data_IF_083918777765
#
_entry.id   IF_083918777765
#
_cell.length_a   1.000
_cell.length_b   1.000
_cell.length_c   1.000
_cell.angle_alpha   90.00
_cell.angle_beta   90.00
_cell.angle_gamma   90.00
#
_symmetry.space_group_name_H-M   'P 1'
#
loop_
_entity.id
_entity.type
_entity.pdbx_description
1 polymer ?
#
# COMPACT_ATOMS: atom_id res chain seq x y z
N UNK A 1 -2.32 -57.13 29.60
CA UNK A 1 -3.57 -56.71 29.07
C UNK A 1 -3.23 -55.18 28.85
N UNK A 2 -2.40 -54.63 27.56
CA UNK A 2 -3.29 -54.36 26.41
C UNK A 2 -4.63 -53.66 26.59
N UNK A 3 -4.65 -52.25 26.05
CA UNK A 3 -5.43 -51.63 24.95
C UNK A 3 -5.12 -49.74 25.07
N UNK A 4 -4.58 -49.24 24.52
CA UNK A 4 -4.74 -48.67 23.48
C UNK A 4 -6.09 -47.58 23.38
N UNK A 5 -6.11 -46.85 22.86
CA UNK A 5 -7.02 -45.79 22.33
C UNK A 5 -6.72 -44.10 21.78
N UNK A 6 -6.27 -43.99 20.86
CA UNK A 6 -6.41 -42.46 20.48
C UNK A 6 -7.33 -41.67 19.80
N UNK A 7 -7.18 -40.67 20.38
CA UNK A 7 -8.40 -39.79 19.28
C UNK A 7 -7.89 -38.17 18.80
N UNK A 8 -8.15 -38.06 17.48
CA UNK A 8 -7.25 -36.43 17.02
C UNK A 8 -8.06 -35.67 17.37
N UNK A 9 -7.41 -34.87 17.53
CA UNK A 9 -7.87 -32.92 16.83
C UNK A 9 -8.63 -32.81 15.88
N UNK A 10 -9.59 -32.80 15.43
CA UNK A 10 -10.05 -32.16 14.24
C UNK A 10 -10.21 -30.51 13.75
N UNK A 11 -9.66 -29.94 13.37
CA UNK A 11 -9.88 -28.41 12.80
C UNK A 11 -10.94 -28.17 12.54
N UNK A 12 -11.85 -27.20 13.21
CA UNK A 12 -12.75 -26.53 12.39
C UNK A 12 -12.53 -25.30 11.91
N UNK A 13 -12.25 -25.26 10.05
CA UNK A 13 -12.88 -23.98 9.61
C UNK A 13 -14.30 -23.42 9.69
N UNK A 14 -14.34 -22.49 10.78
CA UNK A 14 -15.66 -21.63 10.62
C UNK A 14 -15.42 -20.13 9.18
N UNK A 15 -16.38 -20.80 7.84
CA UNK A 15 -16.75 -19.61 6.97
C UNK A 15 -17.69 -19.10 7.60
N UNK A 16 -18.02 -17.39 7.63
CA UNK A 16 -19.04 -17.03 8.00
C UNK A 16 -19.77 -16.52 7.01
N UNK A 17 -21.12 -17.03 6.62
CA UNK A 17 -22.02 -17.09 5.64
C UNK A 17 -22.48 -16.03 5.83
N UNK A 18 -23.18 -14.66 5.01
CA UNK A 18 -23.35 -13.60 4.87
C UNK A 18 -25.50 -14.12 4.56
N UNK A 19 -25.82 -14.24 6.29
CA UNK A 19 -27.82 -14.30 5.95
C UNK A 19 -28.00 -12.83 5.02
N UNK A 20 -28.80 -13.04 4.38
CA UNK A 20 -30.00 -12.65 3.54
C UNK A 20 -31.17 -12.23 4.67
N UNK A 21 -31.69 -11.05 4.64
CA UNK A 21 -33.09 -10.88 5.12
C UNK A 21 -34.13 -11.22 4.45
N UNK A 22 -35.47 -11.35 5.03
CA UNK A 22 -36.22 -11.91 4.18
C UNK A 22 -37.73 -10.65 4.09
N UNK A 23 -38.24 -10.58 2.65
CA UNK A 23 -39.32 -10.49 2.49
C UNK A 23 -39.92 -9.59 2.49
N UNK A 24 -40.42 -8.93 1.21
CA UNK A 24 -42.09 -8.14 0.90
C UNK A 24 -42.51 -9.26 -0.22
N UNK A 25 -44.13 -9.15 -0.35
CA UNK A 25 -44.66 -9.98 -1.15
C UNK A 25 -45.28 -8.85 -1.68
N UNK A 26 -46.14 -9.60 -3.15
CA UNK A 26 -46.37 -8.92 -4.25
C UNK A 26 -47.65 -8.64 -4.38
N UNK A 27 -47.79 -7.42 -5.67
CA UNK A 27 -49.51 -7.04 -6.30
C UNK A 27 -49.12 -6.85 -7.86
N UNK A 28 -49.86 -7.87 -7.94
CA UNK A 28 -49.45 -7.53 -9.96
C UNK A 28 -50.40 -6.66 -10.84
N UNK A 29 -49.92 -6.34 -11.57
CA UNK A 29 -50.35 -6.57 -13.09
C UNK A 29 -51.55 -4.94 -13.61
N UNK A 30 -51.38 -5.64 -15.49
CA UNK A 30 -50.63 -6.08 -15.93
C UNK A 30 -51.14 -5.09 -17.38
N UNK A 31 -49.63 -5.07 -18.60
CA UNK A 31 -50.02 -4.89 -20.20
C UNK A 31 -49.69 -3.91 -20.13
N UNK A 32 -48.63 -3.45 -21.64
CA UNK A 32 -48.81 -3.14 -22.86
C UNK A 32 -47.30 -2.56 -23.20
N UNK A 33 -47.10 -3.29 -24.42
CA UNK A 33 -45.81 -3.39 -25.37
C UNK A 33 -46.29 -2.55 -26.37
N UNK A 34 -45.46 -1.54 -26.96
CA UNK A 34 -45.31 -1.05 -28.37
C UNK A 34 -43.94 -0.09 -28.16
N UNK A 35 -42.51 -0.36 -28.76
CA UNK A 35 -43.08 -0.60 -30.01
C UNK A 35 -42.29 0.91 -31.20
N UNK A 36 -41.05 1.19 -30.99
CA UNK A 36 -40.35 2.04 -31.95
C UNK A 36 -39.09 2.11 -31.48
N UNK A 37 -38.32 1.59 -32.99
CA UNK A 37 -36.92 1.80 -33.22
C UNK A 37 -37.12 3.54 -33.74
N UNK A 38 -35.26 3.96 -33.80
CA UNK A 38 -35.24 4.36 -34.75
C UNK A 38 -33.31 3.95 -35.12
N UNK A 39 -33.24 4.18 -36.79
CA UNK A 39 -31.99 3.98 -37.29
C UNK A 39 -31.18 5.48 -37.36
N UNK A 40 -30.32 5.70 -38.05
CA UNK A 40 -28.58 6.60 -37.28
C UNK A 40 -28.87 7.82 -38.63
N UNK A 41 -28.53 8.66 -37.87
CA UNK A 41 -27.73 9.74 -38.83
C UNK A 41 -26.34 10.32 -38.26
N UNK A 42 -25.49 9.70 -39.00
CA UNK A 42 -24.06 11.08 -39.22
C UNK A 42 -24.00 11.85 -38.43
N UNK A 43 -22.45 11.59 -37.78
CA UNK A 43 -21.15 12.15 -38.60
C UNK A 43 -21.18 13.68 -37.45
N UNK A 44 -20.22 13.74 -36.65
CA UNK A 44 -19.19 14.86 -36.31
C UNK A 44 -18.05 14.04 -35.74
N UNK A 45 -17.06 14.10 -36.26
CA UNK A 45 -15.40 13.75 -35.49
C UNK A 45 -14.90 14.62 -34.83
N UNK A 46 -14.24 14.80 -33.17
CA UNK A 46 -13.28 14.80 -33.01
C UNK A 46 -12.73 14.56 -31.79
N UNK A 47 -11.75 13.93 -31.78
CA UNK A 47 -11.59 13.37 -30.00
C UNK A 47 -11.01 11.92 -30.29
N UNK A 48 -10.05 10.95 -30.46
CA UNK A 48 -9.73 9.97 -29.83
C UNK A 48 -8.27 10.06 -30.65
N UNK A 49 -7.61 10.64 -29.71
CA UNK A 49 -5.83 10.35 -29.72
C UNK A 49 -5.09 10.21 -28.44
N UNK A 50 -5.49 9.43 -27.23
CA UNK A 50 -4.91 8.98 -26.32
C UNK A 50 -5.33 7.72 -25.64
N UNK A 51 -5.33 6.66 -25.85
CA UNK A 51 -5.55 4.98 -25.57
C UNK A 51 -4.71 4.15 -26.52
N UNK A 52 -3.26 4.13 -26.49
CA UNK A 52 -2.79 3.62 -27.46
C UNK A 52 -1.17 3.03 -27.27
N UNK A 53 -0.63 3.71 -26.24
CA UNK A 53 0.96 4.04 -26.32
C UNK A 53 1.52 2.76 -24.83
N UNK A 54 0.30 2.41 -24.10
CA UNK A 54 1.00 2.26 -22.83
C UNK A 54 1.23 0.60 -22.55
N UNK A 55 -0.39 -0.30 -23.86
CA UNK A 55 -0.13 -1.85 -23.55
C UNK A 55 0.98 -2.15 -24.61
N UNK A 56 1.59 -1.59 -25.11
CA UNK A 56 3.07 -1.83 -26.24
C UNK A 56 3.86 -2.64 -25.60
N UNK A 57 4.45 -1.85 -24.35
CA UNK A 57 5.58 -2.11 -24.27
C UNK A 57 6.45 -3.39 -23.45
N UNK A 58 4.79 -4.67 -23.04
CA UNK A 58 4.92 -5.69 -22.27
C UNK A 58 4.26 -6.64 -23.37
N UNK A 59 4.41 -6.85 -24.10
CA UNK A 59 4.34 -7.69 -25.55
C UNK A 59 5.16 -8.32 -26.57
N UNK A 60 6.36 -7.94 -26.47
CA UNK A 60 7.61 -7.82 -27.55
C UNK A 60 8.52 -8.57 -27.15
N UNK A 61 8.15 -9.35 -26.15
CA UNK A 61 9.70 -10.66 -25.86
C UNK A 61 9.56 -11.97 -25.23
N UNK A 62 9.15 -12.39 -26.93
CA UNK A 62 9.35 -14.19 -26.88
C UNK A 62 9.94 -14.21 -28.19
N UNK A 63 11.50 -14.75 -28.13
CA UNK A 63 11.74 -15.36 -29.16
C UNK A 63 13.30 -15.44 -29.20
N UNK A 64 14.05 -16.22 -28.89
CA UNK A 64 15.49 -16.56 -29.00
C UNK A 64 16.36 -17.13 -28.33
N UNK A 65 16.33 -18.29 -28.06
CA UNK A 65 17.47 -19.57 -27.20
C UNK A 65 17.92 -19.92 -27.98
N UNK A 66 19.41 -19.61 -27.77
CA UNK A 66 20.18 -20.49 -28.42
C UNK A 66 21.69 -21.30 -27.35
N UNK A 67 22.15 -22.52 -27.76
CA UNK A 67 22.40 -22.80 -26.35
C UNK A 67 23.91 -22.58 -26.67
N UNK A 68 24.59 -23.10 -25.50
CA UNK A 68 26.33 -22.58 -25.26
C UNK A 68 26.45 -23.79 -24.36
N UNK A 69 28.02 -24.42 -25.07
CA UNK A 69 28.29 -25.88 -24.36
C UNK A 69 28.85 -25.52 -23.21
N UNK A 70 29.14 -27.03 -22.40
CA UNK A 70 29.51 -27.78 -21.04
C UNK A 70 30.99 -27.43 -20.56
N UNK A 71 31.72 -26.55 -19.64
CA UNK A 71 32.71 -26.87 -18.97
C UNK A 71 32.45 -27.69 -17.52
N UNK A 72 33.12 -28.81 -17.22
CA UNK A 72 33.05 -29.21 -15.73
C UNK A 72 34.59 -28.99 -14.87
N UNK A 73 34.23 -28.32 -13.68
CA UNK A 73 35.31 -28.27 -12.64
C UNK A 73 34.94 -28.09 -11.56
N UNK A 74 35.39 -28.65 -10.53
CA UNK A 74 35.30 -29.34 -8.89
C UNK A 74 34.38 -29.15 -7.42
N UNK A 75 34.35 -30.25 -7.18
CA UNK A 75 33.21 -30.31 -5.58
C UNK A 75 33.35 -29.35 -5.14
N UNK A 76 31.95 -29.12 -4.17
CA UNK A 76 31.41 -27.91 -3.05
C UNK A 76 32.12 -28.33 -2.04
N UNK A 77 32.73 -27.35 -1.03
CA UNK A 77 32.61 -27.33 0.10
C UNK A 77 31.42 -27.37 0.79
N UNK A 78 30.73 -27.69 2.22
CA UNK A 78 29.47 -26.80 2.82
C UNK A 78 28.99 -25.68 2.27
N UNK A 79 29.35 -24.43 1.69
CA UNK A 79 28.82 -23.65 1.42
C UNK A 79 28.40 -23.41 0.12
N UNK A 80 28.96 -24.56 -0.39
CA UNK A 80 28.28 -24.66 -1.64
C UNK A 80 26.84 -25.52 -2.40
N UNK A 81 26.82 -26.07 -0.97
CA UNK A 81 25.46 -26.76 -0.94
C UNK A 81 24.16 -26.22 -0.50
N UNK A 82 24.45 -25.21 0.08
CA UNK A 82 23.51 -24.04 0.42
C UNK A 82 23.12 -23.37 -0.77
N UNK A 83 24.40 -22.67 -1.78
CA UNK A 83 24.48 -21.86 -2.64
C UNK A 83 23.31 -22.53 -3.74
N UNK A 84 23.89 -23.97 -4.24
CA UNK A 84 23.14 -24.98 -5.29
C UNK A 84 21.85 -25.26 -4.91
N UNK A 85 21.28 -25.07 -3.64
CA UNK A 85 19.71 -25.38 -2.94
C UNK A 85 19.24 -24.44 -3.31
N UNK A 86 19.81 -22.65 -2.86
CA UNK A 86 18.75 -21.56 -3.96
C UNK A 86 18.77 -21.57 -4.86
N UNK A 87 20.19 -22.09 -5.70
CA UNK A 87 19.94 -21.60 -7.52
C UNK A 87 19.06 -22.58 -8.07
N UNK A 88 18.68 -24.19 -7.49
CA UNK A 88 18.25 -24.68 -7.66
C UNK A 88 16.57 -24.28 -7.48
N UNK A 89 16.28 -23.78 -6.39
CA UNK A 89 15.10 -23.22 -6.41
C UNK A 89 14.53 -21.84 -7.08
N UNK A 90 15.32 -21.17 -7.50
CA UNK A 90 15.18 -20.18 -8.14
C UNK A 90 14.81 -20.57 -9.42
N UNK A 91 15.72 -21.61 -10.27
CA UNK A 91 15.46 -21.86 -11.52
C UNK A 91 13.96 -23.09 -11.59
N UNK A 92 13.82 -23.42 -10.07
CA UNK A 92 12.58 -24.48 -10.19
C UNK A 92 11.22 -23.31 -10.28
N UNK A 93 11.51 -22.04 -9.92
CA UNK A 93 10.18 -21.06 -9.65
C UNK A 93 9.93 -19.72 -10.90
N UNK A 94 11.12 -20.22 -11.75
CA UNK A 94 10.53 -19.28 -12.86
C UNK A 94 9.77 -19.09 -13.58
N UNK A 95 9.08 -20.36 -13.84
CA UNK A 95 7.62 -20.46 -14.57
C UNK A 95 6.64 -20.07 -13.57
N UNK A 96 6.75 -19.58 -12.48
CA UNK A 96 5.67 -19.79 -11.44
C UNK A 96 4.86 -18.43 -12.54
N UNK A 97 3.84 -18.39 -12.01
CA UNK A 97 2.81 -16.76 -12.10
C UNK A 97 3.07 -15.97 -10.82
N UNK A 98 3.47 -14.53 -11.46
CA UNK A 98 3.80 -13.84 -10.17
C UNK A 98 2.66 -12.48 -10.83
N UNK A 99 2.87 -12.14 -11.51
CA UNK A 99 2.10 -10.71 -11.71
C UNK A 99 1.02 -10.84 -13.29
N UNK A 100 0.45 -9.80 -13.83
CA UNK A 100 -0.42 -10.26 -14.97
C UNK A 100 0.60 -10.82 -16.28
N UNK A 101 0.32 -11.84 -16.80
CA UNK A 101 1.31 -12.02 -17.64
C UNK A 101 2.84 -12.52 -17.93
N UNK A 102 2.80 -11.96 -16.31
CA UNK A 102 4.20 -11.96 -16.38
C UNK A 102 5.03 -13.42 -14.53
N UNK A 103 5.63 -14.25 -15.24
CA UNK A 103 6.29 -15.18 -14.44
C UNK A 103 7.79 -14.87 -13.58
N UNK A 104 8.14 -15.41 -12.62
CA UNK A 104 9.25 -14.98 -11.46
C UNK A 104 9.87 -14.54 -12.76
N UNK A 105 10.17 -15.36 -13.66
CA UNK A 105 11.89 -15.57 -14.48
C UNK A 105 11.59 -14.42 -14.82
N UNK A 106 10.48 -13.77 -15.71
CA UNK A 106 10.63 -12.68 -16.84
C UNK A 106 10.52 -11.05 -15.54
N UNK A 107 10.02 -11.25 -14.34
CA UNK A 107 10.34 -10.03 -13.66
C UNK A 107 11.77 -10.27 -13.09
N UNK A 108 12.48 -11.48 -12.54
CA UNK A 108 13.87 -11.35 -12.23
C UNK A 108 14.89 -10.59 -13.28
N UNK A 109 14.21 -10.89 -14.74
CA UNK A 109 15.19 -10.42 -15.66
C UNK A 109 14.71 -9.21 -16.05
N UNK A 110 13.16 -8.59 -16.08
CA UNK A 110 12.96 -7.17 -15.45
C UNK A 110 13.83 -6.51 -14.73
N UNK A 111 13.97 -7.12 -13.40
CA UNK A 111 14.04 -6.14 -12.33
C UNK A 111 15.89 -6.27 -12.52
N UNK A 112 16.61 -7.14 -13.25
CA UNK A 112 18.06 -6.93 -13.44
C UNK A 112 18.36 -6.19 -14.72
N UNK A 113 17.94 -6.07 -15.87
CA UNK A 113 17.71 -4.66 -16.45
C UNK A 113 17.35 -3.60 -15.96
N UNK A 114 15.98 -3.29 -15.55
CA UNK A 114 15.58 -2.04 -15.72
C UNK A 114 16.07 -1.59 -13.90
N UNK A 115 16.28 -2.56 -12.76
CA UNK A 115 16.09 -2.06 -11.38
C UNK A 115 17.44 -3.07 -10.83
N UNK A 116 19.03 -2.69 -11.31
CA UNK A 116 19.79 -3.45 -10.97
C UNK A 116 20.03 -3.48 -9.79
N UNK A 117 19.61 -2.82 -8.83
CA UNK A 117 20.29 -2.48 -7.24
C UNK A 117 18.75 -2.89 -6.67
N UNK A 118 17.20 -3.06 -7.14
CA UNK A 118 16.38 -3.94 -6.83
C UNK A 118 16.69 -5.52 -6.51
N UNK A 119 17.35 -5.75 -8.00
CA UNK A 119 17.77 -7.37 -8.26
C UNK A 119 18.63 -7.93 -7.76
N UNK A 120 19.88 -7.04 -7.04
CA UNK A 120 20.90 -7.59 -6.01
C UNK A 120 20.33 -7.87 -4.55
N UNK A 121 18.86 -7.02 -4.21
CA UNK A 121 18.81 -7.44 -2.81
C UNK A 121 17.47 -8.60 -2.94
N UNK A 122 17.37 -9.00 -4.17
CA UNK A 122 16.28 -9.98 -4.28
C UNK A 122 16.43 -11.79 -3.18
N UNK A 123 15.96 -12.45 -3.41
CA UNK A 123 15.69 -14.06 -2.70
C UNK A 123 14.70 -14.60 -2.85
N UNK A 124 14.72 -14.91 -3.82
CA UNK A 124 13.89 -16.37 -4.71
C UNK A 124 14.06 -17.23 -4.21
N UNK A 125 15.54 -17.88 -3.47
CA UNK A 125 15.89 -18.99 -3.71
C UNK A 125 15.72 -18.92 -2.31
N UNK A 126 15.06 -18.26 -1.21
CA UNK A 126 14.58 -18.51 0.50
C UNK A 126 14.09 -19.83 0.45
N UNK A 127 14.13 -20.29 1.66
CA UNK A 127 13.39 -21.19 2.50
C UNK A 127 12.18 -20.87 2.79
N UNK A 128 10.87 -21.63 1.84
CA UNK A 128 9.74 -21.12 1.85
C UNK A 128 9.11 -20.27 0.70
N UNK A 129 9.95 -19.98 -0.37
CA UNK A 129 9.36 -18.90 -1.42
C UNK A 129 8.55 -19.72 -2.22
N UNK A 130 8.32 -20.94 -2.21
CA UNK A 130 7.58 -21.49 -2.90
C UNK A 130 5.84 -21.46 -2.40
N UNK A 131 5.93 -21.83 -1.09
CA UNK A 131 4.93 -21.20 -0.15
C UNK A 131 4.40 -20.53 -0.24
N UNK A 132 4.99 -19.33 -0.04
CA UNK A 132 4.89 -17.76 -0.09
C UNK A 132 4.23 -17.09 -1.88
N UNK A 133 4.62 -17.75 -2.80
CA UNK A 133 4.28 -17.13 -3.98
C UNK A 133 3.08 -18.21 -4.15
N UNK A 134 2.82 -19.41 -3.82
CA UNK A 134 1.09 -20.16 -3.84
C UNK A 134 0.52 -19.07 -2.94
N UNK A 135 0.49 -18.78 -1.96
CA UNK A 135 -0.11 -17.73 -0.97
C UNK A 135 -0.62 -16.75 -2.08
N UNK A 136 0.41 -15.76 -2.17
CA UNK A 136 0.18 -14.72 -3.38
C UNK A 136 -0.55 -14.68 -3.88
N UNK A 137 -0.50 -16.32 -4.96
CA UNK A 137 -1.42 -16.31 -6.23
C UNK A 137 -2.76 -16.53 -5.73
N UNK A 138 -3.43 -16.45 -4.85
CA UNK A 138 -4.88 -16.62 -3.90
C UNK A 138 -5.01 -15.39 -3.20
N UNK A 139 -4.21 -14.14 -3.67
CA UNK A 139 -4.52 -13.08 -2.98
C UNK A 139 -5.30 -12.44 -3.53
N UNK A 140 -6.44 -11.85 -3.62
CA UNK A 140 -7.55 -10.85 -4.07
C UNK A 140 -7.99 -9.76 -3.18
N UNK A 141 -7.79 -8.07 -3.35
CA UNK A 141 -7.93 -7.84 -2.32
C UNK A 141 -8.98 -5.89 -2.73
N UNK A 142 -9.01 -5.13 -2.58
CA UNK A 142 -9.94 -4.31 -2.97
C UNK A 142 -9.23 -3.08 -3.66
N UNK A 143 -7.98 -3.41 -3.74
CA UNK A 143 -7.30 -2.37 -4.32
C UNK A 143 -6.73 -3.22 -6.31
N UNK A 144 -7.53 -4.21 -6.56
CA UNK A 144 -7.07 -5.26 -7.36
C UNK A 144 -8.07 -4.67 -8.39
N UNK A 145 -8.97 -3.97 -8.63
CA UNK A 145 -10.34 -3.54 -9.70
C UNK A 145 -10.71 -2.01 -9.05
N UNK A 146 -11.48 -1.49 -9.64
CA UNK A 146 -12.47 -0.20 -9.33
C UNK A 146 -13.98 -0.69 -9.57
N UNK A 147 -14.36 -1.69 -9.05
CA UNK A 147 -15.51 -2.33 -9.86
C UNK A 147 -16.39 -2.11 -8.50
N UNK A 148 -17.36 -1.11 -8.31
CA UNK A 148 -18.39 -0.89 -7.44
C UNK A 148 -18.71 -1.58 -6.38
N UNK A 149 -18.39 -3.01 -6.11
CA UNK A 149 -19.11 -3.79 -5.52
C UNK A 149 -17.72 -3.65 -4.03
N UNK A 150 -16.51 -4.07 -5.13
CA UNK A 150 -15.36 -4.55 -4.31
C UNK A 150 -14.18 -3.67 -4.01
N UNK A 151 -14.24 -2.76 -5.44
CA UNK A 151 -12.94 -2.28 -5.43
C UNK A 151 -12.75 -0.96 -5.53
N UNK A 152 -11.76 -0.25 -5.31
CA UNK A 152 -11.05 0.80 -5.47
C UNK A 152 -9.80 1.55 -5.96
N UNK A 153 -9.16 0.24 -6.51
CA UNK A 153 -7.57 0.40 -7.10
C UNK A 153 -7.39 1.37 -7.80
N UNK A 154 -8.14 1.91 -8.60
CA UNK A 154 -7.96 3.30 -9.56
C UNK A 154 -8.39 4.53 -9.18
N UNK A 155 -9.18 4.34 -8.38
CA UNK A 155 -9.40 5.85 -7.24
C UNK A 155 -8.63 5.78 -6.64
N UNK A 156 -8.37 5.12 -5.79
CA UNK A 156 -6.84 5.38 -4.83
C UNK A 156 -5.66 5.22 -5.39
N UNK A 157 -5.25 4.77 -6.70
CA UNK A 157 -4.38 5.14 -7.65
C UNK A 157 -4.76 6.94 -8.66
N UNK A 158 -5.72 7.10 -8.24
CA UNK A 158 -5.58 9.04 -8.75
C UNK A 158 -5.65 9.51 -7.63
N UNK A 159 -6.04 9.77 -6.33
CA UNK A 159 -5.64 10.28 -5.36
C UNK A 159 -4.43 9.96 -4.72
N UNK A 160 -3.52 9.16 -5.34
CA UNK A 160 -1.80 9.01 -5.17
C UNK A 160 -0.58 10.05 -5.88
N UNK A 161 -1.59 10.16 -7.33
CA UNK A 161 -0.95 10.97 -7.65
C UNK A 161 -0.45 12.51 -7.72
N UNK A 162 -1.49 13.40 -7.06
CA UNK A 162 -1.27 14.44 -5.90
C UNK A 162 -0.52 13.84 -4.42
N UNK A 163 0.99 13.85 -5.03
CA UNK A 163 2.19 13.41 -4.03
C UNK A 163 2.39 14.71 -2.93
N UNK A 164 1.61 15.56 -3.11
CA UNK A 164 1.46 16.82 -1.92
C UNK A 164 0.82 16.98 -1.10
N UNK A 165 0.04 16.22 -1.31
CA UNK A 165 -1.21 16.29 -0.13
C UNK A 165 -0.35 15.75 1.08
N UNK A 166 -0.23 14.78 1.35
CA UNK A 166 0.98 14.42 2.51
C UNK A 166 2.35 14.27 2.49
N UNK A 167 2.62 14.94 2.11
CA UNK A 167 3.76 15.56 1.88
C UNK A 167 4.57 16.30 2.95
N UNK A 168 4.04 16.37 4.36
CA UNK A 168 4.63 16.51 5.47
C UNK A 168 4.68 15.61 6.57
N UNK A 169 3.94 14.28 6.69
CA UNK A 169 3.89 13.15 7.11
C UNK A 169 5.18 12.32 6.12
N UNK A 170 5.04 12.06 5.25
CA UNK A 170 5.97 11.25 4.53
C UNK A 170 7.46 11.99 4.82
N UNK A 171 7.92 13.21 4.61
CA UNK A 171 9.07 13.97 4.70
C UNK A 171 9.57 13.48 6.37
N UNK A 172 8.40 13.37 7.39
CA UNK A 172 9.00 13.18 8.52
C UNK A 172 9.73 11.77 8.91
N UNK A 173 8.85 10.56 8.24
CA UNK A 173 8.60 9.35 8.11
C UNK A 173 10.18 9.03 7.61
N UNK A 174 10.43 9.46 6.83
CA UNK A 174 11.78 9.39 5.96
C UNK A 174 13.00 9.93 6.84
N UNK A 175 12.70 11.07 7.62
CA UNK A 175 13.91 11.89 8.92
C UNK A 175 13.85 10.72 9.94
N UNK A 176 12.85 10.17 10.41
CA UNK A 176 12.75 9.01 11.44
C UNK A 176 13.44 7.74 10.83
N UNK A 177 13.38 7.41 9.37
CA UNK A 177 13.80 6.16 8.93
C UNK A 177 15.44 6.29 8.89
N UNK A 178 15.78 7.89 8.57
CA UNK A 178 17.19 7.81 8.40
C UNK A 178 17.95 8.35 9.43
N UNK A 179 17.13 8.47 10.62
CA UNK A 179 17.33 9.44 11.69
C UNK A 179 18.17 10.94 11.82
N UNK A 180 17.75 11.50 10.66
CA UNK A 180 18.12 12.49 10.68
C UNK A 180 17.13 13.41 11.27
N UNK A 181 17.90 15.23 11.21
CA UNK A 181 16.68 16.29 11.29
C UNK A 181 16.17 16.80 10.30
N UNK A 182 16.57 16.48 8.97
CA UNK A 182 16.61 17.02 7.49
C UNK A 182 16.95 15.81 6.47
N UNK A 183 15.55 15.64 5.57
CA UNK A 183 15.14 14.35 5.16
C UNK A 183 16.73 14.44 3.83
N UNK A 184 16.82 15.98 3.39
CA UNK A 184 18.28 15.70 2.56
C UNK A 184 19.82 15.63 3.03
N UNK A 185 19.80 15.32 4.35
CA UNK A 185 20.81 14.61 4.93
C UNK A 185 21.27 13.18 4.76
N UNK A 186 20.13 12.04 4.09
CA UNK A 186 19.88 10.51 3.69
C UNK A 186 21.22 10.88 2.57
N UNK A 187 22.26 10.13 3.18
CA UNK A 187 23.37 9.44 2.21
C UNK A 187 23.05 8.82 0.36
N UNK A 188 23.77 9.63 -0.79
CA UNK A 188 23.20 8.31 -1.53
C UNK A 188 22.86 7.21 -1.42
N UNK A 189 23.67 6.75 -0.96
CA UNK A 189 23.54 4.98 -0.43
C UNK A 189 22.57 4.53 0.19
N UNK A 190 22.00 5.35 0.62
CA UNK A 190 20.94 5.18 1.57
C UNK A 190 19.42 4.46 1.11
N UNK A 191 19.14 2.88 1.53
CA UNK A 191 18.23 1.76 0.96
C UNK A 191 17.26 2.08 2.20
N UNK A 192 15.89 1.58 1.65
CA UNK A 192 14.86 1.36 2.02
C UNK A 192 13.67 0.75 1.85
N UNK A 193 12.64 -0.08 2.32
CA UNK A 193 12.15 -1.02 1.95
C UNK A 193 10.78 -0.25 2.29
N UNK A 194 9.97 0.04 1.75
CA UNK A 194 8.27 0.72 2.12
C UNK A 194 7.69 -0.39 1.46
N UNK A 195 6.92 -1.03 3.17
CA UNK A 195 6.18 -1.85 2.96
C UNK A 195 4.49 -1.54 2.66
N UNK A 196 3.31 -2.48 2.27
CA UNK A 196 2.34 -1.67 1.67
C UNK A 196 3.01 -0.24 0.79
N UNK A 197 3.33 -0.01 0.05
CA UNK A 197 3.86 0.55 -0.81
C UNK A 197 2.38 1.24 -1.83
N UNK A 198 1.56 0.47 -2.05
CA UNK A 198 0.81 0.67 -3.15
C UNK A 198 1.20 0.95 -4.56
N UNK A 199 0.81 2.03 -5.65
CA UNK A 199 1.62 2.37 -6.39
C UNK A 199 2.81 3.31 -6.37
N UNK A 200 3.83 3.40 -5.12
CA UNK A 200 4.86 3.93 -4.78
C UNK A 200 4.96 5.55 -4.67
N UNK A 201 3.99 5.86 -3.50
CA UNK A 201 3.86 7.00 -3.42
C UNK A 201 5.07 7.40 -2.47
N UNK A 202 5.66 6.58 -1.72
CA UNK A 202 6.77 7.51 -1.03
C UNK A 202 7.65 7.27 -1.70
N UNK A 203 7.81 6.59 -2.86
CA UNK A 203 9.27 6.56 -3.59
C UNK A 203 8.91 7.87 -4.75
N UNK A 204 7.89 8.59 -4.85
CA UNK A 204 7.70 9.70 -5.37
C UNK A 204 8.23 10.73 -5.17
N UNK A 205 7.25 11.09 -3.65
CA UNK A 205 7.72 11.89 -2.91
C UNK A 205 9.25 11.86 -2.43
N UNK A 206 9.89 10.73 -2.24
CA UNK A 206 11.57 11.21 -1.88
C UNK A 206 12.28 11.37 -3.15
N UNK A 207 11.58 11.39 -4.20
CA UNK A 207 12.25 11.80 -5.39
C UNK A 207 12.50 13.66 -5.55
N UNK A 208 11.25 13.56 -4.89
CA UNK A 208 11.11 15.55 -4.49
C UNK A 208 11.56 16.09 -3.79
N UNK A 209 11.52 15.44 -2.19
CA UNK A 209 11.89 15.72 -1.02
C UNK A 209 13.67 15.18 -0.85
N UNK A 210 14.30 14.42 -1.72
CA UNK A 210 15.58 14.25 -1.25
C UNK A 210 16.01 13.95 -3.07
N UNK A 211 16.50 14.53 -3.94
CA UNK A 211 16.52 14.16 -5.26
C UNK A 211 18.14 13.30 -5.03
N UNK A 212 19.02 13.31 -4.45
CA UNK A 212 19.86 12.92 -3.99
C UNK A 212 20.37 11.58 -3.34
N UNK A 213 18.74 10.63 -3.33
CA UNK A 213 19.00 9.28 -2.86
C UNK A 213 17.31 9.07 -3.63
N UNK A 214 16.97 9.64 -4.87
CA UNK A 214 16.15 9.22 -5.78
C UNK A 214 15.89 7.56 -5.79
N UNK A 215 16.17 6.97 -5.84
CA UNK A 215 16.48 5.66 -6.25
C UNK A 215 16.94 4.34 -4.36
N UNK A 216 16.58 5.56 -3.59
CA UNK A 216 16.68 4.98 -2.19
C UNK A 216 15.20 4.19 -1.79
N UNK A 217 14.67 3.97 -2.30
CA UNK A 217 13.34 3.14 -2.36
C UNK A 217 12.83 2.09 -3.10
N UNK A 218 12.60 1.25 -2.45
CA UNK A 218 12.02 -0.24 -2.94
C UNK A 218 10.47 -0.43 -2.42
N UNK A 219 9.68 0.28 -3.22
CA UNK A 219 8.47 -0.40 -3.04
C UNK A 219 7.64 -1.64 -3.28
N UNK A 220 7.18 -1.62 -2.24
CA UNK A 220 6.62 -3.43 -1.82
C UNK A 220 5.06 -3.39 -1.65
N UNK A 221 4.08 -4.40 -2.13
CA UNK A 221 2.71 -4.19 -1.75
C UNK A 221 2.93 -5.82 -1.90
N UNK A 222 1.32 -6.09 -1.56
CA UNK A 222 0.65 -7.64 -2.01
C UNK A 222 0.10 -7.76 -3.15
N UNK A 223 -0.98 -6.66 -3.15
CA UNK A 223 -1.70 -5.84 -4.44
C UNK A 223 -0.81 -6.19 -5.94
N UNK A 224 -1.09 -7.13 -6.78
CA UNK A 224 -0.37 -7.10 -7.72
C UNK A 224 -0.52 -6.05 -8.72
N UNK A 225 -1.86 -5.13 -8.68
CA UNK A 225 -2.38 -3.92 -9.84
C UNK A 225 -1.60 -2.98 -9.66
N UNK A 226 -1.31 -2.85 -7.77
CA UNK A 226 -0.50 -1.66 -7.48
C UNK A 226 0.91 -1.51 -8.17
N UNK A 227 1.36 -2.65 -7.58
CA UNK A 227 2.96 -3.54 -8.12
C UNK A 227 3.27 -3.05 -9.55
N UNK A 228 2.49 -3.66 -10.47
CA UNK A 228 2.16 -3.03 -11.46
C UNK A 228 2.49 -2.09 -12.45
N UNK A 229 1.48 -1.33 -11.41
CA UNK A 229 1.49 0.63 -11.87
C UNK A 229 2.66 0.64 -11.56
N UNK A 230 3.59 0.23 -10.35
CA UNK A 230 4.70 1.37 -9.66
C UNK A 230 6.09 0.47 -10.85
N UNK A 231 5.91 -0.38 -11.42
CA UNK A 231 6.59 -1.17 -12.33
C UNK A 231 6.76 -0.04 -13.60
N UNK A 232 5.52 -0.35 -14.32
CA UNK A 232 4.92 0.98 -15.31
C UNK A 232 5.35 2.21 -15.72
N UNK A 233 5.77 2.86 -14.04
CA UNK A 233 5.92 3.97 -13.95
C UNK A 233 7.45 4.50 -13.63
N UNK A 234 8.65 2.74 -13.48
CA UNK A 234 9.40 3.22 -13.61
C UNK A 234 10.09 2.76 -12.42
N UNK A 235 9.29 2.65 -11.06
CA UNK A 235 9.84 2.55 -9.93
C UNK A 235 10.69 1.43 -9.43
N UNK A 236 11.40 1.21 -8.72
CA UNK A 236 11.54 0.09 -8.50
C UNK A 236 10.59 -1.01 -7.65
N UNK A 237 9.93 -1.81 -7.74
CA UNK A 237 8.80 -2.20 -7.16
C UNK A 237 8.50 -3.76 -6.94
N UNK A 238 8.37 -4.71 -6.35
CA UNK A 238 7.92 -5.78 -5.62
C UNK A 238 6.94 -6.42 -5.20
N UNK A 239 6.54 -7.40 -5.49
CA UNK A 239 4.77 -8.19 -5.14
C UNK A 239 5.18 -9.33 -3.86
N UNK A 240 4.58 -8.80 -2.86
CA UNK A 240 5.32 -9.78 -1.68
C UNK A 240 4.15 -9.50 -0.63
N UNK A 241 4.42 -10.54 -0.10
CA UNK A 241 3.42 -10.21 1.50
C UNK A 241 4.51 -9.62 2.84
N UNK A 242 3.79 -8.67 3.24
CA UNK A 242 4.83 -8.36 4.72
C UNK A 242 5.06 -9.46 5.29
N UNK A 243 4.91 -10.34 5.41
CA UNK A 243 4.87 -11.25 6.40
C UNK A 243 6.34 -12.67 5.97
N UNK A 244 6.19 -12.45 4.43
CA UNK A 244 7.29 -13.51 4.00
C UNK A 244 7.74 -12.20 3.12
N UNK A 245 9.36 -12.07 3.29
CA UNK A 245 9.89 -10.55 2.09
C UNK A 245 10.89 -11.50 0.94
N UNK A 246 10.90 -11.77 0.01
CA UNK A 246 11.57 -12.01 -0.71
C UNK A 246 13.02 -10.88 -0.93
N UNK A 247 12.95 -10.67 0.05
CA UNK A 247 14.58 -10.07 0.25
C UNK A 247 15.60 -10.51 1.19
N UNK A 248 17.01 -10.31 0.76
CA UNK A 248 18.37 -10.48 1.21
C UNK A 248 18.08 -10.01 2.72
N UNK A 249 18.48 -11.25 3.81
CA UNK A 249 18.52 -10.48 5.23
C UNK A 249 19.47 -9.14 5.22
N UNK A 250 19.42 -7.90 6.14
CA UNK A 250 20.42 -7.44 6.66
C UNK A 250 21.20 -6.45 5.06
N UNK A 251 19.97 -5.98 4.52
CA UNK A 251 20.72 -5.31 3.55
C UNK A 251 19.98 -3.65 3.06
N UNK A 252 18.79 -3.58 4.24
CA UNK A 252 18.07 -2.32 3.91
C UNK A 252 18.89 -1.13 5.48
N UNK A 253 18.83 -0.18 4.85
CA UNK A 253 18.83 0.81 5.89
C UNK A 253 18.15 1.36 7.33
N UNK A 254 16.97 1.01 5.68
CA UNK A 254 15.75 1.60 6.63
C UNK A 254 14.31 0.31 6.05
N UNK A 255 13.51 0.45 6.76
CA UNK A 255 11.99 -0.14 6.91
C UNK A 255 11.00 0.75 6.95
N UNK A 256 9.88 0.89 6.76
CA UNK A 256 8.34 1.61 6.46
C UNK A 256 7.42 1.23 5.93
N UNK A 257 6.83 0.60 7.40
CA UNK A 257 5.35 -0.19 7.19
C UNK A 257 4.30 1.29 7.71
N UNK A 258 3.85 2.05 6.45
CA UNK A 258 3.01 3.20 6.23
C UNK A 258 1.64 3.21 6.12
N UNK A 259 1.24 4.27 6.17
CA UNK A 259 -0.26 4.69 5.58
C UNK A 259 -1.41 3.45 5.09
N UNK A 260 -1.16 2.11 6.03
CA UNK A 260 -1.80 1.11 5.73
C UNK A 260 -1.46 -0.32 6.75
N UNK A 261 -0.73 0.12 7.93
CA UNK A 261 0.25 -0.88 8.60
C UNK A 261 -1.10 -1.47 9.19
N UNK A 262 -2.34 -0.96 9.21
CA UNK A 262 -3.65 -1.70 10.75
C UNK A 262 -4.21 -2.65 9.44
N UNK A 263 -3.88 -2.65 8.50
CA UNK A 263 -4.75 -3.72 7.64
C UNK A 263 -3.52 -5.29 8.08
N UNK A 264 -2.78 -4.74 8.67
CA UNK A 264 -1.90 -6.10 8.66
C UNK A 264 -2.77 -7.05 9.67
N UNK A 265 -3.49 -8.15 10.32
CA UNK A 265 -3.78 -8.62 11.18
C UNK A 265 -3.39 -8.56 12.22
N UNK A 266 -3.84 -8.40 13.33
CA UNK A 266 -2.84 -8.73 14.85
C UNK A 266 -2.50 -9.70 15.18
N UNK A 267 -2.85 -10.92 14.70
CA UNK A 267 -2.40 -12.10 14.60
C UNK A 267 -0.66 -12.28 14.04
N UNK A 268 -0.78 -11.57 12.63
CA UNK A 268 0.30 -11.45 12.04
C UNK A 268 1.37 -10.17 12.13
N UNK A 269 0.70 -9.23 12.69
CA UNK A 269 2.12 -8.45 12.97
C UNK A 269 3.60 -8.55 13.68
N UNK A 270 3.46 -10.02 14.68
CA UNK A 270 4.67 -10.07 14.99
C UNK A 270 5.56 -10.84 14.06
N UNK A 271 5.28 -11.43 13.61
CA UNK A 271 5.81 -12.07 12.02
C UNK A 271 6.31 -10.44 10.58
N UNK A 272 5.41 -9.73 10.48
CA UNK A 272 5.37 -8.45 10.03
C UNK A 272 6.92 -7.86 10.24
N UNK A 273 7.15 -7.76 11.90
CA UNK A 273 7.80 -6.91 12.39
C UNK A 273 9.43 -7.56 12.34
N UNK A 274 9.16 -9.28 12.66
CA UNK A 274 10.32 -10.18 12.15
C UNK A 274 11.32 -9.85 11.05
N UNK A 275 9.95 -9.76 10.03
CA UNK A 275 10.74 -9.53 9.08
C UNK A 275 11.20 -8.32 7.96
N UNK A 276 10.59 -7.52 8.54
CA UNK A 276 11.26 -6.02 8.62
C UNK A 276 12.38 -6.29 9.71
N UNK A 277 12.91 -6.53 10.88
CA UNK A 277 13.98 -6.69 11.31
C UNK A 277 15.16 -7.92 10.45
N UNK A 278 14.81 -8.40 10.18
CA UNK A 278 15.71 -9.71 9.38
C UNK A 278 16.40 -8.44 7.90
N UNK A 279 15.39 -8.16 7.46
CA UNK A 279 16.34 -7.44 6.38
C UNK A 279 17.01 -6.16 6.07
N UNK A 280 16.93 -5.69 7.58
CA UNK A 280 17.55 -4.09 8.18
C UNK A 280 18.95 -4.82 8.07
N UNK A 281 20.24 -3.94 7.69
CA UNK A 281 21.38 -4.06 8.22
C UNK A 281 21.92 -3.90 10.08
N UNK A 282 22.87 -4.35 10.63
CA UNK A 282 23.11 -3.92 12.00
C UNK A 282 22.82 -1.91 12.29
N UNK A 283 22.16 -1.21 12.81
CA UNK A 283 22.09 -0.03 13.33
C UNK A 283 20.80 0.43 12.00
N UNK A 284 20.53 -0.34 11.05
CA UNK A 284 19.03 -0.21 10.48
C UNK A 284 17.71 0.19 11.04
N UNK A 285 16.73 0.70 10.89
CA UNK A 285 15.73 1.30 11.77
C UNK A 285 14.12 1.00 10.75
N UNK A 286 13.45 0.22 11.72
CA UNK A 286 12.04 -0.33 11.16
C UNK A 286 11.22 1.11 11.89
N UNK A 287 10.41 1.14 11.05
CA UNK A 287 9.35 3.11 11.27
C UNK A 287 7.85 2.20 11.18
N UNK A 288 6.86 1.85 11.83
CA UNK A 288 5.88 1.62 11.47
C UNK A 288 4.82 2.83 11.81
N UNK A 289 4.53 3.44 10.93
CA UNK A 289 3.08 4.22 10.81
C UNK A 289 1.99 4.09 10.59
N UNK A 290 0.83 3.82 12.22
CA UNK A 290 -0.59 3.82 11.69
C UNK A 290 -1.35 5.21 12.81
N UNK A 291 -2.33 5.07 13.12
CA UNK A 291 -2.92 6.44 13.60
C UNK A 291 -3.50 5.42 14.73
N UNK A 292 -3.65 6.13 16.24
CA UNK A 292 -3.55 5.61 17.11
C UNK A 292 -4.97 4.91 17.63
N UNK A 293 -5.39 3.72 18.19
CA UNK A 293 -6.53 3.33 18.26
C UNK A 293 -7.22 4.07 19.05
N UNK A 294 -8.91 4.25 18.73
CA UNK A 294 -9.48 5.88 20.09
C UNK A 294 -9.52 7.41 19.36
N UNK A 295 -8.39 7.56 18.30
CA UNK A 295 -8.26 8.81 17.99
C UNK A 295 -9.04 9.26 17.13
N UNK A 296 -9.21 10.56 16.99
CA UNK A 296 -9.81 11.19 16.01
C UNK A 296 -9.86 10.61 14.48
N UNK A 297 -8.06 10.41 14.18
CA UNK A 297 -7.77 9.91 13.20
C UNK A 297 -7.92 8.71 12.81
N UNK A 298 -7.82 7.95 13.88
CA UNK A 298 -8.87 6.58 13.55
C UNK A 298 -10.23 6.45 13.38
N UNK A 299 -10.79 7.11 14.02
CA UNK A 299 -12.31 7.23 13.97
C UNK A 299 -12.57 7.62 12.67
N UNK A 300 -12.07 8.45 11.65
CA UNK A 300 -12.19 8.78 9.92
C UNK A 300 -12.72 7.35 9.42
N UNK A 301 -11.96 6.27 9.50
CA UNK A 301 -11.69 4.69 9.79
C UNK A 301 -12.82 3.90 9.74
N UNK A 302 -13.12 4.21 10.83
CA UNK A 302 -14.11 2.95 11.61
C UNK A 302 -15.73 4.27 11.09
N UNK A 303 -15.79 5.11 11.35
CA UNK A 303 -17.15 6.31 11.16
C UNK A 303 -17.70 6.79 9.55
N UNK A 304 -16.52 6.91 8.88
CA UNK A 304 -16.38 7.27 7.56
C UNK A 304 -16.19 6.14 6.40
N UNK A 305 -14.79 5.82 6.24
CA UNK A 305 -14.58 4.54 5.51
C UNK A 305 -15.02 3.30 5.50
N UNK A 306 -15.09 3.19 6.65
CA UNK A 306 -16.05 1.79 7.05
C UNK A 306 -17.82 1.37 6.65
N UNK A 307 -18.27 3.08 6.97
CA UNK A 307 -19.70 2.83 6.59
C UNK A 307 -19.75 3.41 5.11
N UNK A 308 -18.48 4.01 4.53
CA UNK A 308 -19.18 4.05 3.08
C UNK A 308 -18.36 3.87 2.14
N UNK A 309 -17.51 2.81 2.23
CA UNK A 309 -16.51 2.33 0.96
C UNK A 309 -17.20 0.77 0.63
N UNK A 310 -17.20 0.54 -0.45
CA UNK A 310 -17.88 -0.53 -1.05
C UNK A 310 -17.46 -2.15 -0.17
N UNK A 311 -16.20 -2.08 0.34
CA UNK A 311 -15.35 -2.95 0.96
C UNK A 311 -15.35 -2.74 2.13
N UNK A 312 -15.82 -1.77 2.58
CA UNK A 312 -15.97 -1.63 4.12
C UNK A 312 -14.45 -1.44 4.47
N UNK A 313 -14.11 -1.15 5.90
CA UNK A 313 -12.70 -1.03 6.79
C UNK A 313 -12.60 -1.80 8.27
N UNK A 314 -13.24 -2.63 8.24
CA UNK A 314 -13.46 -3.25 9.70
C UNK A 314 -11.73 -3.15 10.48
N UNK A 315 -10.68 -2.64 10.62
CA UNK A 315 -9.51 -2.91 10.69
C UNK A 315 -8.91 -2.56 11.95
N UNK A 316 -8.80 -2.43 13.30
CA UNK A 316 -8.33 -2.19 14.33
C UNK A 316 -6.75 -1.38 14.11
N UNK A 317 -6.74 -0.11 14.63
CA UNK A 317 -5.96 0.24 14.09
C UNK A 317 -4.53 0.47 15.97
N UNK A 318 -2.94 0.36 15.61
CA UNK A 318 -2.26 0.25 16.25
C UNK A 318 -2.65 0.92 18.22
N UNK A 319 -1.92 0.41 19.21
CA UNK A 319 -1.73 1.36 20.08
C UNK A 319 -0.53 1.24 20.70
N UNK A 320 -0.15 2.68 20.93
CA UNK A 320 1.55 2.31 21.71
C UNK A 320 2.09 1.96 22.34
N UNK A 321 1.49 0.60 23.18
CA UNK A 321 1.84 0.42 23.65
C UNK A 321 2.14 -1.60 22.77
N UNK A 322 1.42 -2.04 21.49
CA UNK A 322 1.59 -2.62 20.74
C UNK A 322 2.63 -2.55 19.94
N UNK A 323 2.88 -1.57 19.50
CA UNK A 323 4.38 -0.65 18.70
C UNK A 323 5.40 -0.78 19.46
N UNK A 324 5.16 -0.74 21.11
CA UNK A 324 6.43 -1.03 21.58
C UNK A 324 6.47 -2.57 22.00
N UNK A 325 5.62 -3.38 22.11
CA UNK A 325 5.97 -4.41 22.66
C UNK A 325 6.54 -5.60 20.99
N UNK A 326 5.93 -4.88 20.00
CA UNK A 326 5.99 -5.41 18.91
C UNK A 326 7.24 -5.67 18.19
N UNK A 327 7.62 -4.28 18.39
CA UNK A 327 9.32 -3.84 18.01
C UNK A 327 10.45 -4.27 18.79
N UNK A 328 10.14 -4.45 20.56
CA UNK A 328 10.37 -5.12 20.89
C UNK A 328 10.81 -6.90 20.73
N UNK A 329 9.90 -7.13 20.48
CA UNK A 329 10.05 -8.63 20.36
C UNK A 329 10.52 -8.57 18.75
N UNK A 330 10.48 -8.06 17.88
CA UNK A 330 11.22 -8.17 16.77
C UNK A 330 13.02 -8.09 17.18
N UNK A 331 13.20 -7.66 18.32
CA UNK A 331 14.56 -7.75 18.54
C UNK A 331 15.02 -6.50 18.55
N UNK A 332 14.04 -5.37 17.90
CA UNK A 332 14.89 -3.95 17.83
C UNK A 332 15.43 -3.26 19.39
N UNK A 333 15.82 -2.08 19.75
CA UNK A 333 16.13 -1.37 20.60
C UNK A 333 15.91 0.20 19.96
N UNK A 334 16.33 1.04 21.25
CA UNK A 334 16.05 2.25 21.01
C UNK A 334 14.56 2.63 20.80
N UNK A 335 13.52 1.81 21.46
CA UNK A 335 12.26 1.94 20.90
C UNK A 335 11.62 2.95 21.03
N UNK A 336 11.35 4.12 20.21
CA UNK A 336 10.84 5.22 20.41
C UNK A 336 9.04 5.21 20.17
N UNK A 337 8.16 5.87 20.45
CA UNK A 337 6.85 5.62 19.82
C UNK A 337 6.63 7.65 19.71
N UNK A 338 6.45 7.93 18.32
CA UNK A 338 5.98 9.26 18.34
C UNK A 338 4.99 9.22 17.72
N UNK A 339 3.90 10.77 18.39
CA UNK A 339 3.00 11.11 17.61
C UNK A 339 3.24 12.33 16.77
N UNK A 340 3.04 11.68 15.33
CA UNK A 340 3.29 12.90 14.16
C UNK A 340 2.19 13.53 13.39
N UNK A 341 2.59 15.00 13.52
CA UNK A 341 1.62 15.31 12.49
C UNK A 341 1.90 15.25 11.33
N UNK A 342 0.67 14.95 10.40
CA UNK A 342 0.85 14.28 8.81
C UNK A 342 -0.47 14.67 8.63
N UNK A 343 -0.71 15.47 8.34
CA UNK A 343 -2.36 16.48 7.57
C UNK A 343 -2.25 15.85 6.07
N UNK A 344 -3.41 16.08 6.05
CA UNK A 344 -3.86 16.30 4.15
C UNK A 344 -3.69 17.95 4.24
N UNK A 345 -2.68 18.36 3.32
CA UNK A 345 -2.73 19.70 2.36
C UNK A 345 -2.95 20.03 1.16
N UNK A 346 -4.00 20.87 0.79
CA UNK A 346 -4.28 20.99 -0.86
C UNK A 346 -4.36 22.43 -0.73
N UNK A 347 -3.65 22.82 -2.01
CA UNK A 347 -3.35 24.38 -2.28
C UNK A 347 -4.65 24.57 -3.72
N UNK A 348 -4.74 25.64 -3.98
CA UNK A 348 -5.37 26.26 -5.04
C UNK A 348 -5.30 27.68 -5.01
N UNK A 349 -5.63 28.15 -6.29
CA UNK A 349 -5.87 29.92 -6.15
C UNK A 349 -7.45 30.27 -5.53
N UNK A 350 -8.41 29.44 -5.56
CA UNK A 350 -9.77 29.46 -4.87
C UNK A 350 -9.87 28.82 -3.41
N UNK A 351 -10.75 29.69 -2.77
CA UNK A 351 -11.25 28.80 -1.69
C UNK A 351 -11.88 27.21 -2.10
N UNK A 352 -12.76 27.29 -2.84
CA UNK A 352 -13.83 26.39 -2.58
C UNK A 352 -13.16 25.42 -3.83
N UNK A 353 -11.82 25.81 -4.47
CA UNK A 353 -11.20 24.93 -5.61
C UNK A 353 -10.09 23.88 -4.35
N UNK A 354 -10.00 24.74 -3.08
CA UNK A 354 -8.72 23.94 -2.14
C UNK A 354 -9.78 23.30 -1.49
N UNK A 355 -10.88 23.62 -1.02
CA UNK A 355 -11.53 22.07 -0.14
C UNK A 355 -12.28 20.93 -1.20
N UNK A 356 -13.10 21.61 -2.40
CA UNK A 356 -13.25 20.91 -2.98
C UNK A 356 -12.55 19.85 -3.87
N UNK A 357 -11.01 19.88 -4.35
CA UNK A 357 -10.05 19.12 -4.39
C UNK A 357 -9.45 18.34 -3.65
N UNK A 358 -9.43 18.67 -2.19
CA UNK A 358 -9.03 17.94 -1.08
C UNK A 358 -10.39 16.93 -0.67
N UNK A 359 -11.77 17.29 -0.57
CA UNK A 359 -12.73 16.94 -0.87
C UNK A 359 -13.14 15.53 -1.79
N UNK A 360 -12.47 15.71 -3.10
CA UNK A 360 -12.18 14.86 -4.53
C UNK A 360 -11.18 13.47 -3.81
N UNK A 361 -10.03 14.10 -3.43
CA UNK A 361 -8.57 13.72 -2.95
C UNK A 361 -9.46 12.20 -1.58
N UNK A 362 -10.37 13.04 -0.89
CA UNK A 362 -10.71 12.19 0.47
C UNK A 362 -11.61 11.22 -0.24
N UNK A 363 -12.70 11.16 -1.10
CA UNK A 363 -13.42 10.37 -1.72
C UNK A 363 -12.73 9.38 -2.35
N UNK A 364 -11.80 9.87 -3.03
CA UNK A 364 -10.96 8.58 -4.05
C UNK A 364 -10.35 7.69 -3.52
N UNK A 365 -9.09 8.69 -2.49
CA UNK A 365 -8.28 7.97 -1.72
C UNK A 365 -8.88 6.90 -0.63
N UNK A 366 -9.94 6.88 0.04
CA UNK A 366 -10.80 6.20 0.85
C UNK A 366 -12.17 5.26 -0.22
N UNK A 367 -12.72 5.92 -1.04
CA UNK A 367 -13.85 4.83 -2.11
C UNK A 367 -14.82 5.03 -1.40
N UNK A 368 -15.29 6.32 -1.48
CA UNK A 368 -16.27 6.95 -0.43
C UNK A 368 -17.84 6.73 -0.97
N UNK A 369 -17.99 5.76 -2.01
CA UNK A 369 -18.80 5.60 -3.30
C UNK A 369 -20.24 5.54 -2.60
N UNK A 370 -20.20 5.01 -1.20
CA UNK A 370 -21.80 5.43 -0.46
C UNK A 370 -22.18 6.89 -0.45
N UNK A 371 -21.42 7.76 -0.63
CA UNK A 371 -21.86 9.19 -0.55
C UNK A 371 -22.20 9.65 -2.25
N UNK A 372 -22.17 8.77 -3.05
CA UNK A 372 -22.42 8.95 -4.62
C UNK A 372 -23.97 8.65 -4.50
N UNK A 373 -25.20 9.61 -3.89
CA UNK A 373 -26.27 9.52 -4.17
C UNK A 373 -26.51 9.91 -5.95
N UNK A 374 -27.45 9.26 -6.35
CA UNK A 374 -27.45 8.69 -8.08
C UNK A 374 -28.10 10.13 -8.08
N UNK A 375 -28.63 11.04 -7.99
CA UNK A 375 -28.92 12.45 -8.32
C UNK A 375 -27.76 13.45 -7.72
N UNK A 376 -27.09 13.06 -6.76
CA UNK A 376 -25.96 14.84 -6.35
C UNK A 376 -25.20 14.83 -7.47
N UNK A 377 -25.22 15.90 -7.35
CA UNK A 377 -24.29 16.73 -7.64
C UNK A 377 -22.75 16.21 -7.59
N UNK A 378 -21.71 16.47 -7.67
CA UNK A 378 -19.86 16.44 -7.60
C UNK A 378 -19.97 17.81 -6.54
N UNK A 379 -20.58 18.70 -6.02
CA UNK A 379 -20.33 19.36 -5.02
C UNK A 379 -21.09 19.09 -3.95
N UNK A 380 -22.46 18.36 -4.30
CA UNK A 380 -22.84 17.98 -3.29
C UNK A 380 -22.26 17.14 -2.72
N UNK A 381 -21.59 15.75 -3.09
CA UNK A 381 -20.50 14.66 -2.55
C UNK A 381 -19.93 15.68 -2.01
N UNK A 382 -18.86 16.55 -2.10
CA UNK A 382 -17.64 17.51 -2.08
C UNK A 382 -18.06 17.54 -0.88
N UNK A 383 -19.00 18.26 -0.54
CA UNK A 383 -19.98 19.00 1.19
C UNK A 383 -19.87 17.75 1.80
N UNK A 384 -20.65 16.67 1.33
CA UNK A 384 -20.78 15.49 2.40
C UNK A 384 -18.97 15.16 2.69
N UNK A 385 -18.43 14.91 2.09
CA UNK A 385 -16.92 14.49 2.35
C UNK A 385 -16.54 15.48 3.42
N UNK A 386 -16.53 16.87 2.84
CA UNK A 386 -16.08 17.56 3.57
C UNK A 386 -16.43 17.52 5.20
N UNK A 387 -18.10 17.69 5.55
CA UNK A 387 -18.62 17.14 6.69
C UNK A 387 -18.33 16.34 7.26
N UNK A 388 -18.30 15.13 6.72
CA UNK A 388 -17.75 13.83 7.41
C UNK A 388 -16.06 13.96 8.01
N UNK A 389 -15.45 14.49 7.28
CA UNK A 389 -14.22 14.76 7.76
C UNK A 389 -13.55 16.48 9.15
N UNK A 390 -14.99 16.99 8.99
CA UNK A 390 -15.13 18.05 10.13
C UNK A 390 -15.70 17.48 11.40
N UNK A 391 -16.38 16.09 11.26
CA UNK A 391 -16.62 15.54 12.42
C UNK A 391 -15.68 14.29 12.76
N UNK A 392 -14.75 13.81 12.09
CA UNK A 392 -13.96 13.04 12.56
C UNK A 392 -12.47 13.17 13.18
N UNK A 393 -12.61 14.59 12.53
CA UNK A 393 -11.07 15.02 12.42
C UNK A 393 -11.40 16.85 13.60
N UNK A 394 -11.11 16.00 14.66
CA UNK A 394 -11.72 16.88 15.80
C UNK A 394 -10.84 16.48 17.09
N UNK A 395 -9.82 17.44 17.46
CA UNK A 395 -8.80 17.37 18.19
C UNK A 395 -9.06 17.92 19.62
N UNK A 396 -8.52 17.54 20.22
CA UNK A 396 -8.58 17.96 21.72
C UNK A 396 -7.19 18.51 22.25
N UNK A 397 -6.91 18.94 23.28
CA UNK A 397 -5.89 19.91 23.94
C UNK A 397 -4.74 18.76 23.93
N UNK A 398 -4.92 17.72 23.94
CA UNK A 398 -4.48 16.58 24.54
C UNK A 398 -3.43 15.62 23.34
N UNK A 399 -4.38 15.72 22.21
CA UNK A 399 -4.35 14.57 21.36
C UNK A 399 -3.10 14.82 20.22
N UNK A 400 -2.53 16.39 20.52
CA UNK A 400 -1.26 16.51 19.75
C UNK A 400 0.08 15.77 19.73
N UNK A 401 1.11 15.52 18.98
CA UNK A 401 2.07 15.02 19.21
C UNK A 401 2.90 16.00 19.91
N UNK A 402 3.49 14.77 20.78
CA UNK A 402 4.65 16.15 21.26
C UNK A 402 5.83 16.34 20.78
N UNK A 403 5.80 16.04 19.76
CA UNK A 403 7.23 16.54 18.28
C UNK A 403 7.05 17.91 17.61
N UNK A 404 5.87 18.44 18.49
CA UNK A 404 5.45 20.15 17.66
C UNK A 404 5.34 21.13 18.47
N UNK A 405 6.20 21.58 18.95
CA UNK A 405 6.43 23.47 18.67
C UNK A 405 5.75 24.43 18.47
N UNK A 406 4.70 24.20 17.74
CA UNK A 406 3.81 25.10 16.71
C UNK A 406 2.02 24.99 17.03
N UNK A 407 1.17 25.99 16.68
CA UNK A 407 0.18 25.97 16.54
C UNK A 407 -0.66 25.33 15.33
N UNK A 408 -0.73 24.43 15.46
CA UNK A 408 -1.88 23.23 14.45
C UNK A 408 -3.26 23.25 14.56
N UNK A 409 -3.43 23.31 13.55
CA UNK A 409 -5.35 23.75 13.46
C UNK A 409 -6.04 21.83 13.90
N UNK A 410 -6.63 22.37 15.11
CA UNK A 410 -7.55 20.86 15.61
C UNK A 410 -8.83 20.57 14.88
N UNK A 411 -9.25 21.24 13.74
CA UNK A 411 -10.09 20.90 13.10
C UNK A 411 -9.49 21.56 11.66
N UNK A 412 -10.40 20.50 10.82
CA UNK A 412 -10.27 21.01 9.14
C UNK A 412 -10.75 22.52 8.76
N UNK A 413 -9.36 22.86 7.99
CA UNK A 413 -9.51 24.36 8.05
C UNK A 413 -9.04 24.55 7.19
N UNK A 414 -9.58 26.06 6.58
CA UNK A 414 -9.41 27.08 4.93
C UNK A 414 -8.99 28.32 5.64
N UNK A 415 -7.42 28.29 4.96
CA UNK A 415 -6.62 29.81 4.99
C UNK A 415 -5.80 30.23 4.36
N UNK A 416 -5.65 31.29 4.16
CA UNK A 416 -4.29 31.69 2.90
C UNK A 416 -2.83 32.27 3.25
N UNK A 417 -2.30 31.42 2.77
CA UNK A 417 -0.94 31.52 2.36
C UNK A 417 0.12 31.87 1.59
N UNK A 418 0.75 33.02 0.92
CA UNK A 418 1.38 32.96 0.07
C UNK A 418 0.30 33.26 -1.33
N UNK A 419 -0.76 34.07 -1.18
CA UNK A 419 -1.69 34.08 -2.22
C UNK A 419 -2.89 33.22 -2.30
N UNK A 420 -2.45 31.79 -1.69
CA UNK A 420 -3.19 30.74 -2.45
C UNK A 420 -4.18 30.37 -1.18
N UNK A 421 -5.00 29.72 -1.20
CA UNK A 421 -6.02 29.47 -0.35
C UNK A 421 -5.27 27.75 -0.12
N UNK A 422 -5.01 27.39 0.88
CA UNK A 422 -5.03 26.43 1.79
C UNK A 422 -6.09 25.59 2.65
N UNK A 423 -6.49 24.34 2.03
CA UNK A 423 -7.49 23.38 2.90
C UNK A 423 -6.41 22.25 3.57
N UNK A 424 -7.10 22.83 4.91
CA UNK A 424 -6.10 21.46 5.75
C UNK A 424 -6.87 20.85 6.34
N UNK A 425 -6.50 18.70 6.31
CA UNK A 425 -7.50 18.19 7.62
C UNK A 425 -6.13 17.65 8.35
N UNK A 426 -6.37 17.90 9.80
CA UNK A 426 -5.18 17.56 10.79
C UNK A 426 -5.38 16.16 10.70
N UNK A 427 -4.25 15.40 11.07
CA UNK A 427 -4.09 14.21 11.50
C UNK A 427 -3.10 14.40 12.11
N UNK A 428 -2.97 12.96 13.46
CA UNK A 428 -1.91 12.88 14.10
C UNK A 428 -1.87 11.24 13.94
N UNK A 429 -0.36 10.73 13.72
CA UNK A 429 -0.16 9.48 13.14
C UNK A 429 0.65 9.38 14.22
N UNK A 430 0.48 7.52 14.54
CA UNK A 430 1.25 7.01 15.75
C UNK A 430 2.13 6.05 15.10
N UNK A 431 3.41 6.69 15.39
CA UNK A 431 4.72 6.42 14.58
C UNK A 431 5.40 5.38 15.31
N UNK A 432 5.99 4.35 15.46
CA UNK A 432 6.45 3.63 16.22
C UNK A 432 8.54 3.48 15.85
N UNK A 433 9.43 3.35 16.09
CA UNK A 433 10.69 3.61 15.96
C UNK A 433 11.61 2.78 16.21
N UNK A 434 12.19 1.70 15.89
CA UNK A 434 13.25 1.07 16.44
C UNK A 434 14.24 0.64 15.60
N UNK A 435 14.97 0.25 16.04
CA UNK A 435 16.91 0.11 15.93
C UNK A 435 17.21 -1.06 15.69
N UNK A 436 17.94 -1.76 14.63
CA UNK A 436 18.43 -3.45 14.64
C UNK A 436 19.60 -3.93 15.41
#
# INVERSE_FOLDING_TARGET
MRHTGSAARRNARRQYRVTGRPGYREAGSPVGAIGTRPVPMSGTEHDRATAGVSDCRLRHLSRNRRRAPDHSAPRASRQGGITMKAQSLVHALRDTAYLDGIDVGAYLDLAREQHPQLYAELDFGRDGAQQALASLAQVFNEFETDDRDNGRGDSYRRAQQNIAVRMTGIRRLFELAGGVQDVRDLPPTWRTLDLLAGDGLLTRALRVLAPQVRDGVISSDIARTMVTAALAAGLPAIRQDARFLFMRSATMDAVILAYGSHHVPSDDRTTVFQEAARVLRPGGRFVVHDFEEGSPSARWFSEAVHRHSAAGHPYRHFTAEELRRGLGAAGLRGIRVHRVYDPFIMRAATREDAVGQLADYMHDMYGLCGLDRGDATREAVRARVWHLCEECFCFGPHDGGADHTDTWPRRPAVYRVGGQWVAEIPRIALVGVGEK
#
